data_IF_767193430611
#
_entry.id   IF_767193430611
#
_cell.length_a   1.000
_cell.length_b   1.000
_cell.length_c   1.000
_cell.angle_alpha   90.00
_cell.angle_beta   90.00
_cell.angle_gamma   90.00
#
_symmetry.space_group_name_H-M   'P 1'
#
loop_
_entity.id
_entity.type
_entity.pdbx_description
1 polymer ?
#
# COMPACT_ATOMS: atom_id res chain seq x y z
N UNK A 1 3.96 -6.68 -12.84
CA UNK A 1 4.07 -5.43 -12.43
C UNK A 1 5.51 -4.76 -12.59
N UNK A 2 5.90 -4.21 -12.97
CA UNK A 2 7.32 -3.15 -12.52
C UNK A 2 6.93 -1.43 -12.02
N UNK A 3 5.51 -1.29 -12.00
CA UNK A 3 4.72 -0.25 -10.97
C UNK A 3 4.76 -0.48 -8.99
N UNK A 4 5.76 0.11 -8.79
CA UNK A 4 5.74 0.18 -7.36
C UNK A 4 4.32 0.30 -6.72
N UNK A 5 3.24 1.09 -7.41
CA UNK A 5 2.25 1.31 -7.13
C UNK A 5 1.82 -0.35 -6.92
N UNK A 6 1.78 -1.07 -7.30
CA UNK A 6 1.02 -2.47 -7.75
C UNK A 6 2.00 -3.18 -6.92
N UNK A 7 3.08 -3.48 -6.96
CA UNK A 7 3.99 -4.75 -6.31
C UNK A 7 4.70 -4.41 -4.82
N UNK A 8 4.44 -3.11 -4.22
CA UNK A 8 4.38 -2.58 -2.78
C UNK A 8 3.33 -1.81 -2.46
N UNK A 9 2.81 -1.15 -2.65
CA UNK A 9 1.93 -0.52 -2.07
C UNK A 9 0.63 -0.76 -2.22
N UNK A 10 0.00 -1.57 -2.86
CA UNK A 10 -0.81 -2.17 -3.25
C UNK A 10 -1.25 -3.52 -2.47
N UNK A 11 -0.14 -4.10 -2.81
CA UNK A 11 0.51 -5.42 -2.07
C UNK A 11 0.29 -5.30 -0.42
N UNK A 12 0.58 -4.32 -0.06
CA UNK A 12 0.39 -3.76 1.97
C UNK A 12 -0.88 -3.57 2.17
N UNK A 13 -1.66 -2.35 1.16
CA UNK A 13 -2.85 -2.36 0.88
C UNK A 13 -3.50 -3.98 1.33
N UNK A 14 -3.87 -4.81 0.55
CA UNK A 14 -4.47 -5.97 0.00
C UNK A 14 -4.32 -6.29 1.61
N UNK A 15 -2.92 -6.66 2.43
CA UNK A 15 -2.36 -7.38 3.54
C UNK A 15 -3.42 -6.79 4.52
N UNK A 16 -3.72 -5.31 4.60
CA UNK A 16 -3.77 -4.60 5.29
C UNK A 16 -5.87 -4.81 5.62
N UNK A 17 -6.06 -4.59 4.56
CA UNK A 17 -7.57 -4.83 4.12
C UNK A 17 -8.33 -6.49 4.54
N UNK A 18 -6.78 -7.46 4.26
CA UNK A 18 -7.48 -9.05 4.42
C UNK A 18 -8.21 -8.89 5.92
N UNK A 19 -9.32 -9.42 5.37
CA UNK A 19 -10.42 -10.05 6.73
C UNK A 19 -11.13 -8.90 7.10
N UNK A 20 -11.09 -7.18 6.66
CA UNK A 20 -11.84 -6.43 6.99
C UNK A 20 -13.30 -6.34 5.97
N UNK A 21 -14.24 -5.64 6.19
CA UNK A 21 -15.13 -5.92 5.88
C UNK A 21 -15.86 -4.37 6.47
N UNK A 22 -16.28 -3.15 4.86
CA UNK A 22 -16.62 -1.70 5.65
C UNK A 22 -17.97 -1.69 5.06
N UNK A 23 -19.12 -1.42 5.62
CA UNK A 23 -20.30 -1.02 6.14
C UNK A 23 -20.92 -0.15 4.67
N UNK A 24 -19.89 1.03 4.86
CA UNK A 24 -19.84 2.03 3.88
C UNK A 24 -18.60 2.75 3.14
N UNK A 25 -18.61 3.60 2.52
CA UNK A 25 -17.30 4.31 1.81
C UNK A 25 -16.63 5.07 3.01
N UNK A 26 -17.64 6.14 3.39
CA UNK A 26 -16.48 6.59 4.51
C UNK A 26 -15.46 6.14 5.46
N UNK A 27 -16.19 4.55 5.76
CA UNK A 27 -14.95 3.74 6.64
C UNK A 27 -13.84 2.88 6.03
N UNK A 28 -14.21 2.39 4.57
CA UNK A 28 -13.23 2.47 3.36
C UNK A 28 -12.07 3.44 3.59
N UNK A 29 -12.44 4.65 3.33
CA UNK A 29 -11.63 5.98 2.91
C UNK A 29 -11.18 5.96 4.34
N UNK A 30 -11.74 6.16 5.71
CA UNK A 30 -11.03 6.36 6.75
C UNK A 30 -9.81 5.31 7.25
N UNK A 31 -10.31 3.57 6.98
CA UNK A 31 -8.98 2.88 6.77
C UNK A 31 -8.17 2.63 5.80
N UNK A 32 -8.13 3.85 5.09
CA UNK A 32 -6.99 4.06 3.52
C UNK A 32 -6.70 5.48 3.93
N UNK A 33 -7.35 6.37 4.91
CA UNK A 33 -6.39 7.17 5.39
C UNK A 33 -5.34 6.61 6.87
N UNK A 34 -5.89 6.22 7.16
CA UNK A 34 -5.14 5.77 8.67
C UNK A 34 -3.89 4.66 8.40
N UNK A 35 -4.28 3.15 6.93
CA UNK A 35 -3.05 2.96 6.20
C UNK A 35 -2.21 3.99 5.93
N UNK A 36 -2.09 4.83 5.12
CA UNK A 36 -1.23 5.83 4.38
C UNK A 36 -0.57 6.62 5.77
N UNK A 37 -1.46 7.19 6.56
CA UNK A 37 -0.35 8.01 7.78
C UNK A 37 -0.32 6.93 9.02
N UNK A 38 -0.08 5.50 8.92
CA UNK A 38 0.51 4.65 9.31
C UNK A 38 2.00 4.30 8.76
N UNK A 39 2.29 4.67 7.26
CA UNK A 39 3.37 4.57 6.73
C UNK A 39 4.37 6.15 7.18
N UNK A 40 5.85 5.44 7.13
CA UNK A 40 7.08 6.27 6.99
C UNK A 40 7.61 6.98 6.07
N UNK A 41 8.53 7.63 6.00
CA UNK A 41 8.67 7.78 4.39
C UNK A 41 9.34 6.67 3.85
N UNK A 42 10.19 5.76 5.05
CA UNK A 42 11.31 4.50 4.45
C UNK A 42 10.47 3.62 3.63
N UNK A 43 9.26 3.38 3.95
CA UNK A 43 8.40 2.46 2.98
C UNK A 43 8.11 2.99 1.76
N UNK A 44 7.46 4.45 1.50
CA UNK A 44 7.92 4.78 0.26
C UNK A 44 9.13 4.58 -0.36
N UNK A 45 10.22 5.47 0.04
CA UNK A 45 11.25 5.16 -0.73
C UNK A 45 11.99 3.65 -0.84
N UNK A 46 11.30 2.63 0.13
CA UNK A 46 12.21 1.20 -0.09
C UNK A 46 10.98 0.77 -1.39
N UNK A 47 9.73 1.25 -1.62
CA UNK A 47 8.85 0.70 -2.55
C UNK A 47 10.06 1.21 -4.25
N UNK A 48 10.52 2.41 -4.20
CA UNK A 48 11.06 3.15 -5.29
C UNK A 48 12.20 2.23 -5.59
N UNK A 49 12.89 2.11 -4.73
CA UNK A 49 14.35 1.59 -4.72
C UNK A 49 14.09 -0.15 -5.42
N UNK A 50 13.62 -0.58 -5.07
CA UNK A 50 13.13 -2.66 -5.64
C UNK A 50 12.98 -2.27 -6.75
N UNK A 51 12.45 -0.64 -7.33
CA UNK A 51 12.56 -0.82 -8.83
C UNK A 51 13.50 -1.49 -9.60
N UNK A 52 14.71 -0.74 -9.13
CA UNK A 52 16.31 -1.16 -9.93
C UNK A 52 16.35 -2.58 -9.95
N UNK A 53 16.07 -3.64 -8.60
CA UNK A 53 16.73 -4.86 -8.77
C UNK A 53 15.18 -5.57 -9.75
N UNK A 54 14.07 -5.27 -9.80
CA UNK A 54 13.00 -5.70 -10.91
C UNK A 54 12.81 -5.50 -12.09
N UNK A 55 14.09 -4.03 -12.84
CA UNK A 55 14.65 -4.27 -13.77
C UNK A 55 15.48 -4.91 -14.22
N UNK A 56 16.10 -5.79 -13.64
CA UNK A 56 16.78 -6.85 -13.81
C UNK A 56 16.35 -8.21 -14.40
#
# INVERSE_FOLDING_TARGET
SLSPTDYHFFKQLDHYFQGKIFNNQTAAEDAYKEFISSRTPEFYATGIEKLISRWQ
#
